data_IF_069015508054
#
_entry.id   IF_069015508054
#
_cell.length_a   1.000
_cell.length_b   1.000
_cell.length_c   1.000
_cell.angle_alpha   90.00
_cell.angle_beta   90.00
_cell.angle_gamma   90.00
#
_symmetry.space_group_name_H-M   'P 1'
#
loop_
_entity.id
_entity.type
_entity.pdbx_description
1 polymer ?
#
# COMPACT_ATOMS: atom_id res chain seq x y z
N UNK A 1 -1.70 12.29 5.63
CA UNK A 1 -0.96 11.10 6.13
C UNK A 1 -1.62 10.11 5.11
N UNK A 2 -0.96 9.16 5.01
CA UNK A 2 -1.16 7.66 4.12
C UNK A 2 -1.54 6.89 5.24
N UNK A 3 -2.79 6.29 5.29
CA UNK A 3 -2.79 4.76 6.36
C UNK A 3 -2.95 3.49 5.82
N UNK A 4 -2.94 2.30 6.59
CA UNK A 4 -3.48 1.16 6.16
C UNK A 4 -4.40 0.90 7.30
N UNK A 5 -5.46 0.25 6.36
CA UNK A 5 -6.25 -0.64 6.91
C UNK A 5 -6.42 -2.06 7.23
N UNK A 6 -7.12 -2.81 8.46
CA UNK A 6 -7.17 -4.15 7.60
C UNK A 6 -8.84 -4.42 8.15
N UNK A 7 -8.92 -4.98 7.56
CA UNK A 7 -10.70 -5.55 7.53
C UNK A 7 -10.91 -7.27 7.33
N UNK A 8 -11.91 -8.20 7.86
CA UNK A 8 -12.44 -9.26 7.35
C UNK A 8 -13.00 -9.37 6.22
N UNK A 9 -12.96 -10.45 5.81
CA UNK A 9 -12.83 -10.65 4.45
C UNK A 9 -14.30 -11.71 4.48
N UNK A 10 -15.06 -11.95 3.68
CA UNK A 10 -16.17 -13.08 3.68
C UNK A 10 -15.62 -14.71 3.44
N UNK A 11 -14.58 -15.08 3.57
CA UNK A 11 -13.91 -16.02 4.50
C UNK A 11 -12.79 -16.00 5.16
N UNK A 12 -12.57 -16.70 6.04
CA UNK A 12 -11.97 -16.43 7.47
C UNK A 12 -10.37 -16.85 7.59
N UNK A 13 -10.16 -17.58 5.90
CA UNK A 13 -8.51 -17.73 5.60
C UNK A 13 -8.02 -16.83 4.59
N UNK A 14 -9.08 -15.58 4.58
CA UNK A 14 -8.60 -14.45 4.06
C UNK A 14 -8.79 -12.93 5.06
N UNK A 15 -7.58 -11.69 4.38
CA UNK A 15 -8.06 -10.41 4.64
C UNK A 15 -8.18 -9.75 3.97
N UNK A 16 -8.76 -8.76 3.97
CA UNK A 16 -8.25 -7.11 2.96
C UNK A 16 -7.66 -6.12 3.79
N UNK A 17 -6.90 -5.40 3.05
CA UNK A 17 -5.90 -4.17 3.80
C UNK A 17 -6.25 -3.16 2.73
N UNK A 18 -6.96 -2.05 3.50
CA UNK A 18 -6.75 -0.79 2.11
C UNK A 18 -5.61 0.04 2.53
N UNK A 19 -5.32 0.91 1.23
CA UNK A 19 -4.18 1.85 1.61
C UNK A 19 -5.13 3.17 0.79
N UNK A 20 -5.26 3.83 2.12
CA UNK A 20 -5.72 5.34 1.41
C UNK A 20 -4.66 6.60 2.20
N UNK A 21 -5.30 7.73 1.12
CA UNK A 21 -4.68 9.36 2.16
C UNK A 21 -5.79 10.05 2.30
N UNK A 22 -5.43 10.93 3.78
CA UNK A 22 -6.27 11.40 4.14
C UNK A 22 -5.71 13.04 4.85
N UNK A 23 -6.78 13.69 5.55
CA UNK A 23 -6.09 14.51 6.31
C UNK A 23 -6.26 14.83 7.28
N UNK A 24 -7.37 14.08 7.90
CA UNK A 24 -8.20 13.61 9.15
C UNK A 24 -8.75 11.89 9.35
N UNK A 25 -7.61 10.89 9.79
CA UNK A 25 -7.47 9.32 10.13
C UNK A 25 -8.33 9.16 10.57
N UNK A 26 -8.38 9.68 11.74
CA UNK A 26 -9.88 9.60 13.26
C UNK A 26 -10.98 9.30 12.36
N UNK A 27 -11.07 10.64 11.71
CA UNK A 27 -12.76 11.06 10.73
C UNK A 27 -12.95 9.95 9.28
N UNK A 28 -11.68 9.32 9.00
CA UNK A 28 -12.02 8.63 8.22
C UNK A 28 -12.28 6.87 8.56
N UNK A 29 -11.44 6.98 9.75
CA UNK A 29 -11.69 5.36 10.18
C UNK A 29 -13.28 5.19 10.53
N UNK A 30 -14.15 6.28 11.16
CA UNK A 30 -15.03 6.13 11.38
C UNK A 30 -16.09 6.71 10.23
N UNK A 31 -15.69 6.06 9.39
CA UNK A 31 -16.95 6.12 7.92
C UNK A 31 -16.55 4.40 7.99
N UNK A 32 -15.63 3.86 8.33
CA UNK A 32 -15.92 2.01 7.61
C UNK A 32 -16.23 1.26 9.08
N UNK A 33 -16.79 -0.22 8.59
CA UNK A 33 -17.13 -1.03 9.61
C UNK A 33 -16.08 -0.96 10.61
N UNK A 34 -16.99 -1.40 11.85
CA UNK A 34 -16.13 -1.48 13.01
C UNK A 34 -15.20 -2.48 13.38
N UNK A 35 -15.56 -3.80 12.48
CA UNK A 35 -14.10 -4.68 12.53
C UNK A 35 -13.15 -3.49 11.53
N UNK A 36 -13.23 -3.28 11.18
CA UNK A 36 -11.90 -2.30 10.58
C UNK A 36 -10.83 -1.80 11.46
N UNK A 37 -9.86 -2.27 11.07
CA UNK A 37 -8.89 -2.00 12.85
C UNK A 37 -7.72 -0.74 11.67
N UNK A 38 -7.13 0.26 11.97
CA UNK A 38 -6.01 0.97 11.44
C UNK A 38 -4.95 0.06 12.15
N UNK A 39 -3.98 -0.43 11.04
CA UNK A 39 -2.78 -1.22 11.45
C UNK A 39 -1.42 -0.15 11.57
N UNK A 40 -1.87 0.91 10.73
CA UNK A 40 -0.28 2.05 10.79
C UNK A 40 -0.69 2.98 9.54
N UNK A 41 0.02 4.43 10.35
CA UNK A 41 -0.42 5.56 9.48
C UNK A 41 1.47 6.21 9.48
N UNK A 42 1.51 6.92 8.33
CA UNK A 42 2.54 7.76 7.87
C UNK A 42 2.58 8.87 7.44
N UNK A 43 3.74 10.19 7.53
CA UNK A 43 3.16 11.30 6.58
C UNK A 43 3.63 10.73 5.26
N UNK A 44 2.99 11.40 4.39
CA UNK A 44 2.72 11.38 3.02
C UNK A 44 1.88 12.15 1.97
N UNK A 45 1.87 12.18 0.44
CA UNK A 45 1.44 12.67 -0.01
C UNK A 45 0.67 12.03 -0.67
N UNK A 46 -0.52 13.27 -1.51
CA UNK A 46 -1.13 11.71 -2.92
C UNK A 46 -0.64 11.32 -4.24
N UNK A 47 0.45 12.05 -4.35
CA UNK A 47 1.45 11.18 -5.11
C UNK A 47 2.30 10.31 -4.73
N UNK A 48 2.47 10.21 -3.30
CA UNK A 48 3.49 8.52 -2.84
C UNK A 48 2.38 7.96 -2.28
N UNK A 49 1.47 8.08 -2.43
CA UNK A 49 0.31 7.05 -1.88
C UNK A 49 -0.30 6.43 -3.38
N UNK A 50 -0.47 6.89 -4.82
CA UNK A 50 -0.40 6.80 -5.56
C UNK A 50 0.40 5.77 -6.24
N UNK A 51 2.00 5.63 -5.76
CA UNK A 51 3.44 4.89 -5.99
C UNK A 51 3.40 4.15 -5.14
N UNK A 52 2.86 3.98 -4.19
CA UNK A 52 2.43 2.92 -2.95
C UNK A 52 1.64 1.67 -3.60
N UNK A 53 0.11 2.38 -4.41
CA UNK A 53 -0.65 1.29 -5.02
C UNK A 53 -0.05 0.45 -6.31
N UNK A 54 0.37 1.36 -6.77
CA UNK A 54 1.57 0.85 -7.85
C UNK A 54 2.16 -0.85 -7.39
N UNK A 55 3.15 -0.22 -7.07
CA UNK A 55 3.68 -1.29 -6.04
C UNK A 55 2.97 -2.51 -5.39
N UNK A 56 1.83 -2.33 -4.40
CA UNK A 56 1.36 -2.93 -3.75
C UNK A 56 -0.23 -4.38 -5.33
N UNK A 57 -0.35 -3.82 -5.85
CA UNK A 57 -0.60 -4.28 -6.99
C UNK A 57 0.23 -5.12 -7.76
N UNK A 58 1.69 -5.04 -7.43
CA UNK A 58 2.49 -6.32 -8.16
C UNK A 58 2.80 -7.43 -7.10
N UNK A 59 1.95 -7.39 -5.48
CA UNK A 59 2.66 -8.16 -4.99
C UNK A 59 2.33 -10.01 -5.59
N UNK A 60 3.44 -10.90 -5.65
CA UNK A 60 2.49 -11.83 -6.14
C UNK A 60 1.48 -12.97 -5.47
N UNK A 61 1.62 -12.23 -4.31
CA UNK A 61 0.38 -13.43 -3.38
C UNK A 61 -0.44 -12.85 -3.13
N UNK A 62 -0.72 -11.43 -3.99
CA UNK A 62 -2.08 -10.98 -3.94
C UNK A 62 -2.94 -12.04 -4.55
N UNK A 63 -4.19 -11.93 -3.82
CA UNK A 63 -5.50 -12.64 -4.38
C UNK A 63 -6.00 -12.16 -5.11
N UNK A 64 -6.45 -10.70 -4.89
CA UNK A 64 -7.57 -9.49 -5.64
C UNK A 64 -7.25 -8.39 -5.53
N UNK A 65 -7.20 -7.38 -6.29
CA UNK A 65 -7.63 -6.19 -6.01
C UNK A 65 -8.83 -5.88 -6.11
N UNK A 66 -9.97 -4.93 -4.66
CA UNK A 66 -11.33 -5.00 -5.00
C UNK A 66 -11.61 -3.68 -4.74
N UNK A 67 -12.20 -2.66 -5.52
CA UNK A 67 -12.53 -1.64 -5.69
C UNK A 67 -11.37 -0.57 -5.57
N UNK A 68 -9.70 -1.21 -6.31
CA UNK A 68 -9.01 -0.09 -6.56
C UNK A 68 -8.07 0.07 -5.42
N UNK A 69 -8.54 -0.19 -4.33
CA UNK A 69 -7.93 0.42 -2.52
C UNK A 69 -7.81 -0.53 -2.11
N UNK A 70 -8.11 -1.99 -1.86
CA UNK A 70 -8.57 -3.08 -1.13
C UNK A 70 -7.99 -4.25 -1.76
N UNK A 71 -6.54 -4.58 -1.21
CA UNK A 71 -5.71 -5.68 -1.43
C UNK A 71 -6.42 -6.81 -0.37
N UNK A 72 -6.53 -8.33 -1.24
CA UNK A 72 -6.68 -9.41 -0.46
C UNK A 72 -6.00 -10.16 -0.45
N UNK A 73 -5.56 -10.92 0.73
CA UNK A 73 -4.48 -11.28 0.89
C UNK A 73 -4.66 -13.08 1.64
N UNK A 74 -4.16 -13.80 1.81
CA UNK A 74 -4.22 -14.65 3.04
C UNK A 74 -3.96 -14.66 4.24
N UNK A 75 -4.71 -14.29 5.29
CA UNK A 75 -5.08 -14.21 6.79
C UNK A 75 -3.03 -13.92 7.26
N UNK A 76 -2.25 -14.71 6.89
CA UNK A 76 -1.00 -15.37 7.65
C UNK A 76 -0.13 -14.20 6.70
N UNK A 77 -0.37 -13.48 5.38
CA UNK A 77 0.47 -13.02 4.54
C UNK A 77 1.06 -11.47 4.97
N UNK A 78 2.44 -11.19 5.28
CA UNK A 78 2.40 -9.81 5.44
C UNK A 78 3.34 -8.92 4.80
N UNK A 79 2.72 -9.17 3.36
CA UNK A 79 3.37 -8.78 2.05
C UNK A 79 2.57 -7.14 1.83
N UNK A 80 1.49 -6.44 2.22
CA UNK A 80 0.72 -5.80 2.47
C UNK A 80 1.52 -4.99 3.28
N UNK A 81 1.67 -5.27 4.26
CA UNK A 81 2.48 -4.39 5.79
C UNK A 81 3.69 -4.18 5.77
N UNK A 82 4.34 -4.59 4.63
CA UNK A 82 5.96 -4.82 4.82
C UNK A 82 5.79 -3.90 3.50
N UNK A 83 5.22 -4.02 2.51
CA UNK A 83 5.28 -2.77 1.22
C UNK A 83 4.55 -1.75 1.62
N UNK A 84 3.86 -1.52 2.71
CA UNK A 84 3.70 -0.33 3.04
C UNK A 84 4.82 0.29 3.81
N UNK A 85 5.55 -0.19 4.86
CA UNK A 85 6.48 0.65 5.43
C UNK A 85 7.78 0.85 4.13
N UNK A 86 8.17 0.11 3.45
CA UNK A 86 9.00 0.15 2.51
C UNK A 86 8.87 1.33 1.48
N UNK A 87 7.99 1.57 1.41
CA UNK A 87 7.68 2.21 0.38
C UNK A 87 8.32 3.85 0.25
N UNK A 88 8.40 4.03 1.48
CA UNK A 88 9.22 5.18 1.25
C UNK A 88 10.74 5.81 1.35
N UNK A 89 11.21 4.49 1.96
CA UNK A 89 12.65 3.85 1.51
C UNK A 89 13.27 3.94 -0.07
N UNK A 90 12.03 3.35 -0.52
CA UNK A 90 12.57 3.18 -2.11
C UNK A 90 12.33 4.52 -2.59
N UNK A 91 11.05 5.10 -2.24
CA UNK A 91 11.20 6.64 -3.37
C UNK A 91 12.91 7.46 -2.72
N UNK A 92 12.98 6.98 -1.53
CA UNK A 92 14.17 7.83 -1.18
C UNK A 92 15.79 7.36 -2.27
N UNK A 93 15.61 6.48 -2.48
CA UNK A 93 16.75 5.46 -3.00
C UNK A 93 16.11 5.73 -4.54
N UNK A 94 15.23 5.80 -4.92
CA UNK A 94 15.04 6.25 -6.82
C UNK A 94 15.39 8.07 -7.23
N UNK A 95 14.94 8.88 -6.22
CA UNK A 95 15.20 10.33 -5.94
C UNK A 95 17.15 10.24 -5.72
N UNK A 96 18.05 9.80 -4.94
CA UNK A 96 19.32 9.68 -4.50
C UNK A 96 20.07 9.03 -6.07
N UNK A 97 19.78 8.90 -7.09
CA UNK A 97 20.61 8.20 -7.83
C UNK A 97 20.28 8.90 -9.01
N UNK A 98 19.29 10.03 -9.00
CA UNK A 98 19.45 11.42 -10.29
C UNK A 98 18.82 10.61 -11.48
N UNK A 99 17.63 10.17 -11.20
CA UNK A 99 17.51 9.19 -13.00
C UNK A 99 16.58 9.70 -13.67
N UNK A 100 16.18 9.84 -15.21
CA UNK A 100 15.29 10.85 -15.77
C UNK A 100 13.93 10.33 -15.34
N UNK A 101 12.81 11.14 -15.99
CA UNK A 101 11.70 10.51 -15.75
C UNK A 101 11.17 9.38 -16.58
N UNK A 102 11.69 9.24 -17.36
CA UNK A 102 11.90 7.86 -17.64
C UNK A 102 11.87 6.98 -17.50
N UNK A 103 13.55 6.89 -17.01
CA UNK A 103 14.23 5.83 -16.31
C UNK A 103 13.29 5.80 -14.72
N UNK A 104 13.17 6.64 -14.19
CA UNK A 104 12.50 6.68 -13.00
C UNK A 104 11.03 5.99 -12.55
N UNK A 105 10.20 5.90 -14.24
CA UNK A 105 9.03 4.93 -14.14
C UNK A 105 9.58 3.59 -14.50
N UNK A 106 10.33 3.12 -15.64
CA UNK A 106 10.63 2.00 -15.55
C UNK A 106 11.58 1.54 -14.17
N UNK A 107 12.25 2.61 -13.20
CA UNK A 107 12.93 1.67 -12.41
C UNK A 107 11.49 1.68 -11.62
N UNK A 108 10.75 2.14 -11.34
CA UNK A 108 9.41 2.43 -10.52
C UNK A 108 8.78 1.13 -9.72
N UNK A 109 9.04 0.51 -11.75
CA UNK A 109 8.17 -0.88 -12.11
C UNK A 109 9.35 -2.16 -11.75
N UNK A 110 10.31 -1.77 -12.14
CA UNK A 110 11.61 -3.16 -11.40
C UNK A 110 11.93 -3.24 -9.99
N UNK A 111 11.18 -1.66 -9.32
CA UNK A 111 11.51 -2.04 -7.96
C UNK A 111 10.13 -2.27 -7.42
N UNK A 112 9.35 -2.75 -7.87
CA UNK A 112 7.78 -3.04 -7.23
C UNK A 112 8.06 -4.23 -6.93
N UNK A 113 8.41 -4.71 -7.91
CA UNK A 113 8.77 -6.36 -8.81
C UNK A 113 9.49 -6.82 -7.87
N UNK A 114 10.70 -6.39 -7.62
CA UNK A 114 11.89 -7.05 -6.95
C UNK A 114 12.34 -6.73 -5.66
N UNK A 115 11.47 -5.01 -5.08
CA UNK A 115 11.64 -4.79 -3.75
C UNK A 115 12.78 -4.11 -3.38
N UNK A 116 13.20 -3.51 -4.43
CA UNK A 116 15.38 -2.86 -4.13
C UNK A 116 14.81 -1.55 -4.71
#
# INVERSE_FOLDING_TARGET
>A
MIYLLKSPCWNSNYVRYKVGYTSDVDKRLKQYEPETLLIATRPGSEPEERILHKRLKLIPSLIKVYRREWYVVRKDNSSVIEVFHESKKLMKKIVWKSYSLEELTEIDCLMLIYGN
#
